data_IF_829614312805
#
_entry.id   IF_829614312805
#
_cell.length_a   1.000
_cell.length_b   1.000
_cell.length_c   1.000
_cell.angle_alpha   90.00
_cell.angle_beta   90.00
_cell.angle_gamma   90.00
#
_symmetry.space_group_name_H-M   'P 1'
#
loop_
_entity.id
_entity.type
_entity.pdbx_description
1 polymer ?
#
# COMPACT_ATOMS: atom_id res chain seq x y z
N UNK A 1 42.67 -0.99 -1.58
CA UNK A 1 42.15 0.22 -1.73
C UNK A 1 41.52 -0.46 -2.95
N UNK A 2 42.13 -1.08 -4.10
CA UNK A 2 41.62 -2.10 -5.12
C UNK A 2 41.13 -2.97 -4.78
N UNK A 3 41.15 -3.72 -4.12
CA UNK A 3 40.28 -4.91 -3.47
C UNK A 3 38.58 -4.46 -3.01
N UNK A 4 39.13 -3.49 -2.13
CA UNK A 4 37.55 -2.78 -1.51
C UNK A 4 36.71 -2.20 -2.86
N UNK A 5 37.22 -1.42 -3.67
CA UNK A 5 36.29 -1.24 -4.76
C UNK A 5 35.59 -2.32 -5.74
N UNK A 6 36.60 -3.50 -5.93
CA UNK A 6 36.42 -4.81 -6.86
C UNK A 6 34.56 -5.14 -5.64
N UNK A 7 34.94 -5.40 -4.73
CA UNK A 7 33.73 -5.73 -3.74
C UNK A 7 32.68 -4.62 -3.38
N UNK A 8 32.49 -3.89 -3.98
CA UNK A 8 31.89 -2.77 -3.69
C UNK A 8 30.65 -2.50 -5.17
N UNK A 9 31.73 -3.07 -6.49
CA UNK A 9 30.88 -2.55 -7.45
C UNK A 9 30.10 -4.34 -7.60
N UNK A 10 30.81 -5.16 -7.23
CA UNK A 10 29.75 -6.41 -6.97
C UNK A 10 28.23 -6.47 -6.41
N UNK A 11 28.79 -5.81 -5.03
CA UNK A 11 27.59 -5.42 -4.07
C UNK A 11 26.93 -4.63 -4.70
N UNK A 12 26.83 -3.62 -5.59
CA UNK A 12 25.91 -2.40 -6.37
C UNK A 12 25.51 -3.13 -7.32
N UNK A 13 25.76 -4.86 -8.70
CA UNK A 13 25.60 -5.04 -9.43
C UNK A 13 24.39 -6.61 -8.44
N UNK A 14 24.94 -6.80 -7.44
CA UNK A 14 23.79 -7.89 -6.67
C UNK A 14 22.24 -6.64 -6.13
N UNK A 15 22.68 -5.69 -5.57
CA UNK A 15 21.68 -5.00 -5.07
C UNK A 15 20.99 -4.27 -6.53
N UNK A 16 21.08 -3.92 -7.45
CA UNK A 16 20.57 -3.66 -8.64
C UNK A 16 19.50 -4.69 -9.01
N UNK A 17 20.14 -5.85 -9.00
CA UNK A 17 19.11 -7.51 -9.00
C UNK A 17 18.38 -7.43 -8.08
N UNK A 18 18.61 -7.60 -6.93
CA UNK A 18 17.84 -7.43 -5.96
C UNK A 18 16.54 -6.42 -6.15
N UNK A 19 16.81 -5.40 -6.56
CA UNK A 19 15.73 -3.81 -6.35
C UNK A 19 15.16 -4.17 -7.69
N UNK A 20 15.54 -4.42 -8.70
CA UNK A 20 14.83 -5.06 -10.09
C UNK A 20 13.56 -6.12 -9.52
N UNK A 21 14.23 -7.32 -8.96
CA UNK A 21 13.09 -8.25 -8.55
C UNK A 21 11.91 -7.38 -7.65
N UNK A 22 12.53 -7.01 -6.77
CA UNK A 22 11.34 -5.97 -5.60
C UNK A 22 10.24 -5.08 -6.43
N UNK A 23 10.70 -4.40 -7.16
CA UNK A 23 10.00 -3.79 -8.11
C UNK A 23 8.92 -4.74 -9.16
N UNK A 24 9.89 -5.58 -9.80
CA UNK A 24 8.57 -6.34 -10.57
C UNK A 24 7.30 -7.18 -10.05
N UNK A 25 7.74 -7.39 -8.82
CA UNK A 25 6.50 -8.21 -8.13
C UNK A 25 5.40 -6.96 -7.71
N UNK A 26 6.55 -6.06 -7.24
CA UNK A 26 5.46 -4.71 -6.49
C UNK A 26 4.59 -4.68 -7.76
N UNK A 27 4.96 -4.17 -8.74
CA UNK A 27 4.16 -3.91 -9.82
C UNK A 27 2.98 -5.04 -10.52
N UNK A 28 3.18 -6.01 -10.41
CA UNK A 28 2.29 -7.33 -11.19
C UNK A 28 1.20 -7.52 -10.03
N UNK A 29 1.85 -7.43 -9.01
CA UNK A 29 0.27 -7.28 -7.75
C UNK A 29 -0.09 -6.17 -7.85
N UNK A 30 -0.04 -4.80 -7.89
CA UNK A 30 -0.44 -3.50 -7.92
C UNK A 30 -1.30 -3.74 -9.63
N UNK A 31 -1.03 -4.59 -10.53
CA UNK A 31 -1.85 -4.06 -12.12
C UNK A 31 -3.10 -5.43 -11.63
N UNK A 32 -2.61 -6.79 -10.95
CA UNK A 32 -4.04 -7.33 -10.56
C UNK A 32 -5.08 -6.92 -9.64
N UNK A 33 -4.69 -6.17 -8.58
CA UNK A 33 -5.55 -4.89 -8.18
C UNK A 33 -6.33 -4.43 -9.04
N UNK A 34 -5.92 -3.59 -9.65
CA UNK A 34 -6.07 -2.01 -10.69
C UNK A 34 -7.15 -2.93 -11.53
N UNK A 35 -7.50 -4.35 -11.82
CA UNK A 35 -8.33 -4.95 -12.74
C UNK A 35 -9.64 -5.31 -12.02
N UNK A 36 -9.58 -5.25 -11.04
CA UNK A 36 -10.62 -5.58 -10.45
C UNK A 36 -11.54 -4.20 -10.21
N UNK A 37 -11.36 -3.02 -9.77
CA UNK A 37 -12.34 -1.69 -9.73
C UNK A 37 -11.18 -0.66 -9.58
N UNK A 38 -11.56 0.32 -8.86
CA UNK A 38 -11.15 1.75 -8.41
C UNK A 38 -10.23 1.46 -7.44
N UNK A 39 -8.88 1.54 -7.56
CA UNK A 39 -8.17 1.22 -6.52
C UNK A 39 -7.44 2.76 -5.91
N UNK A 40 -7.50 2.80 -4.42
CA UNK A 40 -6.91 3.67 -3.64
C UNK A 40 -5.77 2.86 -3.06
N UNK A 41 -5.02 3.72 -2.89
CA UNK A 41 -3.45 3.42 -2.58
C UNK A 41 -2.72 4.03 -1.20
N UNK A 42 -2.76 3.52 -0.18
CA UNK A 42 -1.97 4.34 0.78
C UNK A 42 -0.78 3.84 1.17
N UNK A 43 0.32 4.48 1.67
CA UNK A 43 1.38 4.17 1.57
C UNK A 43 2.30 4.43 3.02
N UNK A 44 2.71 3.81 3.76
CA UNK A 44 3.24 4.48 5.02
C UNK A 44 5.06 3.38 4.93
N UNK A 45 5.91 4.72 4.48
CA UNK A 45 7.26 4.48 4.33
C UNK A 45 7.50 4.77 5.54
N UNK A 46 7.86 3.49 6.80
CA UNK A 46 9.05 4.10 7.63
C UNK A 46 10.81 4.08 7.63
N UNK A 47 10.99 5.08 7.69
CA UNK A 47 12.46 5.56 7.27
C UNK A 47 13.86 4.45 8.21
N UNK A 48 13.18 3.40 9.35
CA UNK A 48 13.87 2.57 9.51
C UNK A 48 13.54 1.22 9.87
N UNK A 49 12.22 0.99 9.88
CA UNK A 49 10.92 -0.21 10.04
C UNK A 49 10.03 -0.19 8.72
N UNK A 50 9.58 -1.90 8.70
CA UNK A 50 8.19 -2.20 8.32
C UNK A 50 7.57 -1.07 7.61
N UNK A 51 7.55 -0.98 6.44
CA UNK A 51 6.54 0.19 5.89
C UNK A 51 5.50 -0.81 5.37
N UNK A 52 4.13 -0.15 5.85
CA UNK A 52 2.69 -0.64 5.29
C UNK A 52 1.90 -0.02 4.41
N UNK A 53 1.38 -1.21 3.31
CA UNK A 53 0.90 -0.60 1.76
C UNK A 53 -0.14 -1.06 2.14
N UNK A 54 -1.37 -0.23 1.99
CA UNK A 54 -2.76 -0.84 1.96
C UNK A 54 -3.38 -0.26 0.63
N UNK A 55 -3.78 -1.29 0.02
CA UNK A 55 -4.59 -1.18 -1.50
C UNK A 55 -6.33 -1.61 -1.06
N UNK A 56 -6.99 -0.49 -1.63
CA UNK A 56 -8.41 -0.92 -1.61
C UNK A 56 -9.11 -0.75 -2.91
N UNK A 57 -10.27 -1.47 -3.35
CA UNK A 57 -10.49 -1.57 -4.60
C UNK A 57 -11.92 -1.43 -3.97
N UNK A 58 -12.66 -0.20 -4.54
CA UNK A 58 -13.97 -0.23 -4.72
C UNK A 58 -14.59 -0.55 -6.23
N UNK A 59 -16.12 0.12 -6.43
CA UNK A 59 -17.02 -0.31 -7.35
C UNK A 59 -17.21 1.77 -7.48
N UNK A 60 -17.66 1.59 -8.89
CA UNK A 60 -18.26 3.25 -9.38
C UNK A 60 -19.14 3.99 -8.19
N UNK A 61 -19.79 2.91 -7.27
CA UNK A 61 -20.65 3.46 -6.53
C UNK A 61 -20.48 3.81 -4.61
N UNK A 62 -19.18 3.45 -4.87
CA UNK A 62 -17.91 3.62 -3.56
C UNK A 62 -18.40 2.20 -2.69
N UNK A 63 -18.34 1.48 -3.11
CA UNK A 63 -18.63 0.16 -2.08
C UNK A 63 -17.40 -0.66 -2.81
N UNK A 64 -16.73 -1.08 -1.31
CA UNK A 64 -15.28 -1.56 -1.34
C UNK A 64 -15.87 -2.62 -1.40
N UNK A 65 -14.97 -3.39 -3.27
CA UNK A 65 -15.08 -4.82 -3.55
C UNK A 65 -13.87 -5.94 -2.61
N UNK A 66 -12.53 -5.00 -2.26
CA UNK A 66 -11.43 -5.60 -1.57
C UNK A 66 -10.55 -4.94 -1.15
N UNK A 67 -9.79 -5.18 -0.40
CA UNK A 67 -8.68 -4.73 0.17
C UNK A 67 -7.65 -6.11 0.84
N UNK A 68 -6.42 -5.42 0.52
CA UNK A 68 -5.30 -6.25 0.93
C UNK A 68 -4.50 -5.12 1.36
N UNK A 69 -3.39 -5.59 2.36
CA UNK A 69 -2.24 -4.76 3.31
C UNK A 69 -1.22 -5.72 3.14
N UNK A 70 0.04 -5.06 2.66
CA UNK A 70 1.45 -5.55 2.86
C UNK A 70 2.10 -4.69 3.77
N UNK A 71 2.71 -5.57 5.08
CA UNK A 71 2.70 -5.19 6.39
C UNK A 71 4.23 -5.42 6.42
N UNK A 72 5.74 -4.98 5.90
CA UNK A 72 6.83 -5.87 5.72
C UNK A 72 8.17 -4.66 5.36
N UNK A 73 9.16 -5.26 5.43
CA UNK A 73 10.56 -4.46 5.60
C UNK A 73 11.11 -5.46 3.76
N UNK A 74 10.49 -6.19 3.51
CA UNK A 74 11.35 -7.55 2.78
C UNK A 74 10.24 -7.56 1.22
N UNK A 75 11.13 -8.13 0.27
CA UNK A 75 10.42 -8.83 -1.01
C UNK A 75 9.12 -9.79 -0.81
N UNK A 76 9.60 -10.67 0.67
CA UNK A 76 8.94 -11.74 0.94
C UNK A 76 7.61 -11.28 1.79
N UNK A 77 7.78 -10.31 2.18
CA UNK A 77 6.53 -10.26 2.39
C UNK A 77 4.92 -10.12 1.53
N UNK A 78 3.70 -10.91 1.45
CA UNK A 78 2.83 -10.73 0.93
C UNK A 78 1.93 -10.26 1.30
N UNK A 79 1.26 -9.54 0.25
CA UNK A 79 -0.12 -8.66 0.34
C UNK A 79 -1.44 -10.12 1.49
N UNK A 80 -1.63 -9.33 2.37
CA UNK A 80 -3.03 -10.24 3.12
C UNK A 80 -4.02 -9.65 2.97
N UNK A 81 -5.07 -10.52 2.69
CA UNK A 81 -6.86 -9.58 2.23
C UNK A 81 -6.85 -8.94 3.80
N UNK A 82 -7.62 -7.96 3.59
CA UNK A 82 -8.21 -7.35 4.52
C UNK A 82 -9.84 -8.11 4.89
N UNK A 83 -10.21 -8.79 5.94
CA UNK A 83 -11.33 -9.50 5.96
C UNK A 83 -12.07 -8.90 6.63
N UNK A 84 -13.02 -8.50 6.07
CA UNK A 84 -14.63 -7.94 7.34
C UNK A 84 -14.46 -6.55 6.65
N UNK A 85 -14.24 -6.01 5.87
CA UNK A 85 -14.17 -4.41 4.87
C UNK A 85 -14.73 -4.66 3.90
N UNK A 86 -15.56 -5.97 3.30
CA UNK A 86 -15.80 -5.92 1.78
C UNK A 86 -17.68 -5.62 1.78
N UNK A 87 -18.06 -5.28 1.04
CA UNK A 87 -19.38 -4.70 0.52
C UNK A 87 -19.51 -3.32 1.65
N UNK A 88 -18.76 -2.84 2.46
CA UNK A 88 -18.61 -1.89 3.32
C UNK A 88 -18.87 -0.86 1.78
N UNK A 89 -19.38 0.49 2.54
CA UNK A 89 -19.11 1.49 2.13
C UNK A 89 -18.11 2.92 2.36
N UNK A 90 -17.58 3.34 1.24
CA UNK A 90 -16.66 4.52 2.06
C UNK A 90 -16.88 5.21 3.38
N UNK A 91 -18.16 5.60 3.47
CA UNK A 91 -18.02 6.11 5.00
C UNK A 91 -17.93 5.21 5.48
N UNK A 92 -18.56 4.26 6.20
CA UNK A 92 -18.88 2.89 7.16
C UNK A 92 -17.03 2.44 7.60
N UNK A 93 -16.27 2.58 6.49
CA UNK A 93 -14.65 2.36 6.58
C UNK A 93 -14.26 3.07 7.31
N UNK A 94 -14.60 4.48 6.92
CA UNK A 94 -13.83 5.87 8.00
C UNK A 94 -14.45 5.94 9.24
N UNK A 95 -15.46 5.31 9.25
CA UNK A 95 -16.25 5.32 10.88
C UNK A 95 -15.41 4.39 11.64
N UNK A 96 -15.32 3.04 10.65
CA UNK A 96 -14.26 2.19 11.54
C UNK A 96 -13.26 2.50 11.32
N UNK A 97 -12.51 3.12 10.80
CA UNK A 97 -10.82 3.36 11.09
C UNK A 97 -10.96 4.78 11.04
N UNK A 98 -11.26 5.36 12.78
CA UNK A 98 -11.57 7.11 12.76
C UNK A 98 -10.33 7.28 12.19
N UNK A 99 -9.65 8.52 12.19
CA UNK A 99 -8.80 9.22 12.28
C UNK A 99 -8.18 9.74 13.67
N UNK A 100 -7.17 9.13 13.90
CA UNK A 100 -6.44 9.20 15.29
C UNK A 100 -5.80 10.14 14.95
N UNK A 101 -6.47 11.45 16.08
CA UNK A 101 -5.73 12.67 16.75
C UNK A 101 -4.25 11.94 17.25
N UNK A 102 -3.15 12.99 17.14
CA UNK A 102 -1.53 12.29 17.35
C UNK A 102 -1.35 11.83 18.89
N UNK A 103 -1.27 10.04 19.03
CA UNK A 103 -1.56 9.26 20.22
C UNK A 103 -0.43 8.39 19.52
N UNK A 104 1.13 8.56 20.45
CA UNK A 104 2.47 7.94 19.94
C UNK A 104 2.22 6.38 20.29
N UNK A 105 1.57 5.55 19.75
CA UNK A 105 2.46 4.31 19.68
C UNK A 105 1.45 2.57 18.46
N UNK A 106 0.35 3.42 18.31
CA UNK A 106 -0.56 2.34 17.25
C UNK A 106 -0.78 3.02 15.92
N UNK A 107 0.25 4.03 15.76
CA UNK A 107 0.43 4.85 14.43
C UNK A 107 0.74 3.87 12.61
N UNK A 108 0.75 2.41 13.11
CA UNK A 108 1.30 1.70 12.38
C UNK A 108 0.62 1.17 10.53
N UNK A 109 -0.58 0.81 11.53
CA UNK A 109 -1.39 0.16 10.53
C UNK A 109 -2.79 0.92 10.04
N UNK A 110 -3.66 1.93 10.68
CA UNK A 110 -4.26 2.91 10.75
C UNK A 110 -3.76 3.74 9.66
N UNK A 111 -2.56 4.17 9.38
CA UNK A 111 -2.35 5.25 8.95
C UNK A 111 -2.65 4.93 7.38
N UNK A 112 -1.90 4.13 6.94
CA UNK A 112 -2.09 3.07 5.70
C UNK A 112 -3.63 2.90 5.00
N UNK A 113 -4.15 2.46 5.81
CA UNK A 113 -5.71 2.26 5.25
C UNK A 113 -6.42 4.05 5.53
N UNK A 114 -6.39 4.66 6.08
CA UNK A 114 -6.79 6.21 5.90
C UNK A 114 -5.97 6.74 4.69
N UNK A 115 -5.19 6.81 4.32
CA UNK A 115 -4.63 7.38 3.11
C UNK A 115 -5.11 6.79 1.78
N UNK A 116 -5.38 5.18 1.95
CA UNK A 116 -6.31 4.87 1.07
C UNK A 116 -7.38 5.05 1.01
N UNK A 117 -8.34 5.13 1.80
CA UNK A 117 -9.57 5.74 1.78
C UNK A 117 -9.75 7.32 1.45
N UNK A 118 -8.78 8.27 1.86
CA UNK A 118 -8.28 9.25 1.04
C UNK A 118 -8.33 9.61 -0.37
N UNK A 119 -7.37 8.62 -0.80
CA UNK A 119 -6.97 8.38 -2.43
C UNK A 119 -8.24 7.65 -3.34
N UNK A 120 -9.15 7.32 -2.80
CA UNK A 120 -10.51 6.39 -3.25
C UNK A 120 -11.43 7.63 -3.21
N UNK A 121 -11.67 8.11 -1.70
CA UNK A 121 -12.47 9.21 -1.59
C UNK A 121 -11.71 10.32 -2.81
N UNK A 122 -10.71 10.94 -3.17
CA UNK A 122 -10.66 11.92 -4.29
C UNK A 122 -10.46 11.47 -5.61
N UNK A 123 -10.59 10.11 -6.16
CA UNK A 123 -10.57 9.60 -7.04
C UNK A 123 -12.35 9.78 -7.49
N UNK A 124 -13.27 9.36 -6.39
CA UNK A 124 -14.67 9.31 -6.87
C UNK A 124 -15.40 10.93 -6.71
N UNK A 125 -14.73 12.20 -6.13
CA UNK A 125 -14.69 13.18 -5.90
C UNK A 125 -14.65 13.86 -7.19
N UNK A 126 -13.25 13.73 -8.13
CA UNK A 126 -12.59 13.70 -9.11
C UNK A 126 -13.99 13.44 -10.60
N UNK A 127 -14.71 12.84 -10.42
CA UNK A 127 -15.78 11.87 -11.27
C UNK A 127 -16.83 13.12 -10.91
N UNK A 128 -17.20 13.26 -9.92
CA UNK A 128 -18.49 14.26 -9.51
C UNK A 128 -18.61 15.48 -9.60
N UNK A 129 -17.41 16.29 -10.52
CA UNK A 129 -17.32 17.41 -11.11
C UNK A 129 -17.63 17.59 -12.39
N UNK A 130 -18.88 17.89 -12.63
CA UNK A 130 -18.99 18.51 -13.98
C UNK A 130 -18.58 19.59 -14.75
#
# INVERSE_FOLDING_TARGET
>A
MERLAIIAFLLLIVQGILTYFQISDYRKRISVLSKVGKIGIGTKKGFLRAGCITILACDNQGRIIRGEKLEGITIFERFKEIKGIEGLTLQELKIMYPEEKEGQKRKRQKSAMLQAIEGLEKKLRSQVSP
#
